data_IF_165004901770
#
_entry.id   IF_165004901770
#
_cell.length_a   1.000
_cell.length_b   1.000
_cell.length_c   1.000
_cell.angle_alpha   90.00
_cell.angle_beta   90.00
_cell.angle_gamma   90.00
#
_symmetry.space_group_name_H-M   'P 1'
#
loop_
_entity.id
_entity.type
_entity.pdbx_description
1 polymer ?
#
# COMPACT_ATOMS: atom_id res chain seq x y z
N UNK A 1 -3.64 -7.70 -14.42
CA UNK A 1 -3.51 -7.74 -13.18
C UNK A 1 -1.97 -7.59 -13.18
N UNK A 2 -1.37 -6.76 -12.31
CA UNK A 2 -0.39 -6.68 -11.92
C UNK A 2 -0.01 -6.85 -10.43
N UNK A 3 1.01 -6.78 -9.90
CA UNK A 3 1.31 -7.39 -8.17
C UNK A 3 2.63 -6.62 -8.12
N UNK A 4 2.74 -5.95 -6.89
CA UNK A 4 3.40 -5.19 -6.45
C UNK A 4 4.13 -6.08 -5.40
N UNK A 5 4.66 -5.74 -4.44
CA UNK A 5 5.21 -6.08 -3.37
C UNK A 5 5.57 -5.08 -2.36
N UNK A 6 5.57 -5.33 -1.14
CA UNK A 6 5.45 -4.38 0.26
C UNK A 6 7.06 -4.63 0.42
N UNK A 7 7.94 -3.23 0.26
CA UNK A 7 8.61 -2.97 1.55
C UNK A 7 9.58 -2.19 2.61
N UNK A 8 9.62 -3.28 3.32
CA UNK A 8 9.45 -3.19 5.16
C UNK A 8 10.27 -2.34 5.69
N UNK A 9 9.80 -1.16 5.62
CA UNK A 9 10.91 0.14 6.03
C UNK A 9 10.91 -0.10 7.74
N UNK A 10 10.53 -0.45 8.32
CA UNK A 10 9.89 -0.59 9.52
C UNK A 10 10.62 -1.64 10.20
N UNK A 11 11.59 -2.41 9.71
CA UNK A 11 11.82 -4.00 9.97
C UNK A 11 11.24 -4.97 8.99
N UNK A 12 11.80 -6.22 9.25
CA UNK A 12 10.98 -7.51 9.19
C UNK A 12 11.58 -8.69 10.59
N UNK A 13 10.23 -9.61 10.43
CA UNK A 13 10.15 -10.42 11.37
C UNK A 13 10.08 -11.91 10.70
N UNK A 14 10.36 -13.02 11.63
CA UNK A 14 10.06 -14.32 11.55
C UNK A 14 8.76 -14.78 12.42
N UNK A 15 8.32 -13.68 13.55
CA UNK A 15 7.86 -14.23 14.56
C UNK A 15 6.77 -12.95 15.07
N UNK A 16 5.36 -12.40 14.19
CA UNK A 16 5.05 -11.42 14.79
C UNK A 16 4.64 -11.26 15.78
N UNK A 17 4.84 -9.64 16.32
CA UNK A 17 4.73 -9.37 17.64
C UNK A 17 6.31 -9.14 19.07
N UNK A 18 7.08 -9.98 18.40
CA UNK A 18 8.10 -10.14 18.93
C UNK A 18 9.95 -9.76 18.47
N UNK A 19 10.58 -9.77 19.29
CA UNK A 19 12.24 -9.43 18.66
C UNK A 19 12.83 -10.52 17.95
N UNK A 20 12.33 -11.61 18.74
CA UNK A 20 12.80 -13.06 18.28
C UNK A 20 12.85 -12.95 16.71
N UNK A 21 13.84 -13.68 15.78
CA UNK A 21 14.47 -13.84 14.54
C UNK A 21 13.67 -12.17 13.86
N UNK A 22 13.67 -11.01 14.40
CA UNK A 22 13.64 -9.66 14.33
C UNK A 22 14.51 -9.52 12.84
N UNK A 23 14.55 -8.59 11.83
CA UNK A 23 15.64 -8.40 10.91
C UNK A 23 15.44 -6.36 11.11
N UNK A 24 16.70 -6.02 11.43
CA UNK A 24 16.22 -4.89 11.40
C UNK A 24 16.50 -4.17 10.12
N UNK A 25 15.91 -2.58 9.62
CA UNK A 25 16.17 -1.95 8.47
C UNK A 25 17.63 -1.72 8.38
N UNK A 26 17.93 -2.52 7.16
CA UNK A 26 19.06 -2.18 6.47
C UNK A 26 18.80 -2.28 5.16
N UNK A 27 19.99 -1.04 4.27
CA UNK A 27 19.52 -0.79 2.65
C UNK A 27 20.10 -2.16 2.51
N UNK A 28 20.90 -2.53 2.47
CA UNK A 28 21.14 -4.15 1.97
C UNK A 28 20.36 -4.72 1.85
N UNK A 29 19.40 -5.66 2.96
CA UNK A 29 18.30 -5.97 2.97
C UNK A 29 17.18 -5.40 2.19
N UNK A 30 16.87 -4.53 2.23
CA UNK A 30 16.02 -3.40 1.48
C UNK A 30 16.42 -3.42 -0.23
N UNK A 31 17.55 -3.74 -0.47
CA UNK A 31 17.98 -3.49 -1.67
C UNK A 31 17.81 -5.31 -2.03
N UNK A 32 17.91 -6.52 -1.58
CA UNK A 32 17.96 -7.67 -1.95
C UNK A 32 16.38 -7.82 -1.94
N UNK A 33 15.07 -6.84 -1.61
CA UNK A 33 14.12 -7.62 -1.75
C UNK A 33 13.70 -6.49 -2.77
N UNK A 34 14.22 -4.95 -2.68
CA UNK A 34 13.82 -4.85 -4.48
C UNK A 34 14.62 -5.41 -5.50
N UNK A 35 15.74 -5.90 -5.11
CA UNK A 35 16.20 -6.51 -6.23
C UNK A 35 15.60 -7.83 -7.52
N UNK A 36 15.29 -8.68 -5.63
CA UNK A 36 14.68 -10.00 -5.69
C UNK A 36 13.19 -9.48 -6.66
N UNK A 37 12.65 -8.69 -6.06
CA UNK A 37 11.40 -8.34 -6.80
C UNK A 37 11.07 -7.78 -8.04
N UNK A 38 12.38 -6.99 -8.82
CA UNK A 38 12.47 -6.27 -9.67
C UNK A 38 12.73 -7.73 -11.07
N UNK A 39 13.29 -9.12 -10.32
CA UNK A 39 13.77 -9.73 -10.68
C UNK A 39 12.73 -10.61 -11.29
N UNK A 40 11.83 -11.14 -10.24
CA UNK A 40 11.27 -12.11 -10.29
C UNK A 40 10.18 -11.27 -10.92
N UNK A 41 9.93 -10.42 -11.71
CA UNK A 41 8.58 -9.56 -12.49
C UNK A 41 7.23 -9.15 -11.09
N UNK A 42 7.78 -8.84 -10.48
CA UNK A 42 6.88 -7.91 -9.65
C UNK A 42 6.96 -6.21 -10.36
N UNK A 43 5.79 -6.17 -10.51
CA UNK A 43 5.61 -4.96 -10.81
C UNK A 43 5.91 -3.49 -10.66
N UNK A 44 6.17 -3.75 -9.16
CA UNK A 44 6.98 -2.70 -8.11
C UNK A 44 6.72 -2.70 -6.94
N UNK A 45 7.22 -2.01 -5.90
CA UNK A 45 6.85 -2.01 -4.64
C UNK A 45 6.48 -0.86 -4.17
N UNK A 46 5.79 -1.32 -3.14
CA UNK A 46 5.17 -0.15 -2.11
C UNK A 46 6.39 0.17 -0.72
N UNK A 47 6.39 1.52 -0.46
CA UNK A 47 7.21 2.25 0.57
C UNK A 47 6.36 2.89 1.09
N UNK A 48 6.00 2.21 2.65
CA UNK A 48 4.76 2.92 3.21
C UNK A 48 5.24 4.54 3.94
N UNK A 49 5.00 5.08 5.18
CA UNK A 49 5.01 6.20 5.27
C UNK A 49 4.75 6.09 6.64
N UNK A 50 5.44 6.95 7.94
CA UNK A 50 4.84 6.60 9.17
C UNK A 50 6.07 7.03 10.29
N UNK A 51 5.76 6.61 11.53
CA UNK A 51 6.36 7.45 12.52
C UNK A 51 8.18 6.26 12.87
N UNK A 52 7.08 5.16 12.30
CA UNK A 52 7.57 4.02 12.87
C UNK A 52 8.41 2.98 11.25
N UNK A 53 8.32 4.14 10.42
CA UNK A 53 8.83 3.52 9.09
C UNK A 53 10.18 4.49 8.52
N UNK A 54 11.10 4.13 7.73
CA UNK A 54 12.30 5.25 7.16
C UNK A 54 11.47 5.72 6.33
N UNK A 55 12.18 7.26 6.11
CA UNK A 55 11.05 8.16 4.86
C UNK A 55 11.05 7.71 3.60
N UNK A 56 9.71 7.64 2.98
CA UNK A 56 10.17 6.60 1.66
C UNK A 56 10.80 7.51 0.59
N UNK A 57 10.41 8.98 0.48
CA UNK A 57 11.20 9.08 -0.63
C UNK A 57 13.04 9.24 -0.26
N UNK A 58 13.63 8.84 0.46
CA UNK A 58 14.66 8.61 0.87
C UNK A 58 15.02 7.68 0.44
N UNK A 59 14.51 6.44 1.04
CA UNK A 59 14.54 5.01 0.90
C UNK A 59 14.25 4.40 -0.50
N UNK A 60 13.66 5.60 -1.45
CA UNK A 60 12.56 4.91 -3.14
C UNK A 60 14.15 5.59 -3.40
N UNK A 61 14.50 6.65 -3.46
CA UNK A 61 15.53 7.24 -4.30
C UNK A 61 16.58 6.36 -4.14
N UNK A 62 17.23 5.54 -2.97
CA UNK A 62 18.94 4.91 -2.82
C UNK A 62 18.45 3.77 -3.39
N UNK A 63 17.04 3.43 -3.91
CA UNK A 63 17.18 1.96 -4.51
C UNK A 63 17.01 2.35 -5.84
N UNK A 64 17.29 3.49 -6.42
CA UNK A 64 16.80 3.33 -7.96
C UNK A 64 17.86 2.72 -8.68
N UNK A 65 19.21 3.15 -8.43
CA UNK A 65 20.31 2.44 -9.42
C UNK A 65 20.79 0.54 -8.69
N UNK A 66 19.79 -0.12 -7.72
CA UNK A 66 19.68 -1.23 -7.45
C UNK A 66 18.80 -2.23 -8.42
N UNK A 67 17.84 -1.40 -9.07
CA UNK A 67 16.63 -1.99 -9.65
C UNK A 67 16.78 -1.94 -11.22
N UNK A 68 15.93 -2.07 -12.35
CA UNK A 68 15.93 -1.71 -13.59
C UNK A 68 14.37 -1.38 -14.15
N UNK A 69 13.79 -1.70 -13.49
CA UNK A 69 12.06 -1.91 -14.22
C UNK A 69 11.06 -1.58 -13.01
N UNK A 70 11.36 -1.84 -11.85
CA UNK A 70 10.74 -2.10 -10.77
C UNK A 70 9.96 -0.28 -10.67
N UNK A 71 9.07 -0.29 -10.46
CA UNK A 71 8.25 0.68 -10.06
C UNK A 71 7.88 1.33 -8.40
N UNK A 72 8.28 2.30 -8.16
CA UNK A 72 8.09 2.83 -6.81
C UNK A 72 6.81 3.26 -6.29
N UNK A 73 5.47 2.80 -5.58
CA UNK A 73 4.93 3.49 -4.95
C UNK A 73 5.24 4.06 -3.79
N UNK A 74 5.76 4.99 -3.70
CA UNK A 74 6.04 5.87 -2.62
C UNK A 74 4.87 6.93 -2.11
N UNK A 75 4.64 6.35 -0.76
CA UNK A 75 4.40 7.20 0.19
C UNK A 75 4.38 8.83 0.40
N UNK A 76 3.28 9.57 0.29
CA UNK A 76 3.63 10.93 0.23
C UNK A 76 2.26 11.22 1.33
N UNK A 77 2.39 12.41 2.22
CA UNK A 77 1.50 12.88 3.19
C UNK A 77 1.48 14.23 3.61
N UNK A 78 -0.16 14.61 3.39
CA UNK A 78 -0.42 16.19 2.79
C UNK A 78 -0.09 16.62 4.81
N UNK A 79 0.25 17.60 3.99
CA UNK A 79 0.84 18.86 5.34
C UNK A 79 2.22 17.99 6.49
N UNK A 80 2.84 17.51 5.35
CA UNK A 80 4.47 17.00 5.92
C UNK A 80 5.36 17.88 4.48
N UNK A 81 4.81 17.85 3.90
CA UNK A 81 5.00 18.68 2.64
C UNK A 81 4.18 19.88 2.07
N UNK A 82 4.59 20.82 1.80
CA UNK A 82 4.15 21.46 0.89
C UNK A 82 4.04 21.08 -0.49
N UNK A 83 2.93 21.62 -1.68
CA UNK A 83 2.38 20.53 -2.49
C UNK A 83 3.48 20.95 -3.50
N UNK A 84 4.05 22.19 -3.70
CA UNK A 84 5.10 22.58 -4.47
C UNK A 84 6.37 21.58 -4.53
N UNK A 85 6.88 21.85 -3.58
CA UNK A 85 7.68 21.22 -3.04
C UNK A 85 7.57 19.54 -3.43
N UNK A 86 6.80 18.62 -2.86
CA UNK A 86 5.97 17.44 -3.08
C UNK A 86 6.31 17.24 -4.81
N UNK A 87 5.89 18.36 -5.54
CA UNK A 87 5.46 17.75 -7.13
C UNK A 87 7.34 17.76 -7.57
N UNK A 88 7.97 18.97 -6.62
CA UNK A 88 9.60 19.06 -7.48
C UNK A 88 9.84 17.55 -6.87
N UNK A 89 9.69 16.93 -5.68
CA UNK A 89 10.48 15.72 -5.46
C UNK A 89 9.91 14.60 -6.36
N UNK A 90 8.84 14.57 -6.60
CA UNK A 90 8.03 13.49 -7.96
C UNK A 90 8.68 13.80 -9.06
N UNK A 91 9.19 15.13 -9.62
CA UNK A 91 9.70 15.40 -11.09
C UNK A 91 11.05 14.67 -10.97
N UNK A 92 12.05 15.00 -9.96
CA UNK A 92 13.05 14.53 -9.68
C UNK A 92 13.38 12.96 -9.91
N UNK A 93 12.51 12.60 -8.76
CA UNK A 93 12.32 10.79 -8.85
C UNK A 93 12.31 10.38 -9.93
N UNK A 94 11.40 10.90 -10.87
CA UNK A 94 10.33 10.27 -11.83
C UNK A 94 11.73 10.29 -13.41
N UNK A 95 12.45 11.38 -13.22
CA UNK A 95 13.47 11.70 -14.50
C UNK A 95 14.41 10.64 -14.05
N UNK A 96 14.98 10.39 -12.95
CA UNK A 96 16.39 9.55 -12.08
C UNK A 96 15.82 8.22 -12.21
N UNK A 97 14.67 7.91 -12.14
CA UNK A 97 14.09 6.62 -12.18
C UNK A 97 13.54 5.88 -13.08
N UNK A 98 13.43 7.01 -14.78
CA UNK A 98 13.02 6.39 -16.30
C UNK A 98 11.47 6.67 -16.07
N UNK A 99 10.96 6.93 -14.98
CA UNK A 99 9.06 7.17 -15.22
C UNK A 99 8.64 6.35 -14.50
N UNK A 100 9.15 5.46 -13.40
CA UNK A 100 9.29 4.57 -12.23
C UNK A 100 8.47 4.88 -11.22
N UNK A 101 7.75 5.82 -11.10
CA UNK A 101 7.39 6.72 -10.27
C UNK A 101 5.78 6.43 -9.84
N UNK A 102 5.12 5.97 -8.77
CA UNK A 102 3.69 6.15 -8.52
C UNK A 102 4.07 6.39 -6.80
N UNK A 103 2.67 7.65 -6.78
CA UNK A 103 2.51 8.11 -5.52
C UNK A 103 1.46 7.69 -4.91
N UNK A 104 1.40 7.41 -4.00
CA UNK A 104 0.57 6.87 -2.86
C UNK A 104 0.54 7.77 -1.40
N UNK A 105 -0.91 8.44 -1.66
CA UNK A 105 -1.24 9.32 -0.95
C UNK A 105 -1.86 8.57 0.28
N UNK A 106 -1.43 9.39 1.28
CA UNK A 106 -1.51 8.76 2.47
C UNK A 106 -1.85 10.24 3.68
N UNK A 107 -3.78 10.29 3.86
CA UNK A 107 -4.20 11.26 5.11
C UNK A 107 -3.64 10.94 6.44
N UNK A 108 -3.26 9.60 6.72
CA UNK A 108 -3.09 9.44 8.36
C UNK A 108 -4.01 8.66 9.22
N UNK A 109 -3.84 8.33 10.11
CA UNK A 109 -5.33 7.58 10.79
C UNK A 109 -4.66 7.46 12.51
N UNK A 110 -3.71 7.78 12.65
CA UNK A 110 -3.40 8.14 14.21
C UNK A 110 -3.05 9.20 14.56
N UNK A 111 -3.62 9.55 15.43
CA UNK A 111 -3.82 11.58 15.71
C UNK A 111 -2.27 11.91 16.42
N UNK A 112 -1.96 10.86 17.42
CA UNK A 112 -0.70 11.05 17.89
C UNK A 112 1.08 10.95 17.52
N UNK A 113 0.45 10.53 16.02
CA UNK A 113 1.58 10.33 15.36
C UNK A 113 1.27 11.71 14.05
N UNK A 114 0.53 11.95 14.21
CA UNK A 114 0.27 13.62 12.80
C UNK A 114 0.22 14.53 13.96
N UNK A 115 -0.19 14.77 15.18
CA UNK A 115 0.63 15.67 16.27
C UNK A 115 2.19 15.76 16.89
N UNK A 116 2.33 14.53 16.55
CA UNK A 116 3.81 14.39 16.61
C UNK A 116 4.53 14.98 15.20
N UNK A 117 3.97 15.39 14.26
CA UNK A 117 4.60 15.29 13.05
C UNK A 117 3.48 16.74 12.87
N UNK A 118 3.47 17.75 13.56
CA UNK A 118 2.79 18.75 13.38
C UNK A 118 1.25 18.82 12.93
N UNK A 119 0.78 17.79 12.25
CA UNK A 119 -0.40 18.39 11.76
C UNK A 119 -1.41 18.12 12.66
N UNK A 120 -2.07 19.16 12.92
CA UNK A 120 -3.67 19.57 13.89
C UNK A 120 -4.51 19.52 13.43
N UNK A 121 -4.63 19.25 12.24
CA UNK A 121 -6.03 19.14 11.65
C UNK A 121 -7.12 17.93 11.54
N UNK A 122 -8.41 17.80 11.68
CA UNK A 122 -9.34 17.23 12.20
C UNK A 122 -9.32 16.14 11.00
N UNK A 123 -10.08 14.88 11.06
CA UNK A 123 -10.17 13.97 10.24
C UNK A 123 -11.08 14.68 8.87
N UNK A 124 -12.03 15.43 8.60
CA UNK A 124 -12.82 15.73 7.77
C UNK A 124 -11.51 17.13 7.20
N UNK A 125 -11.39 17.63 7.72
CA UNK A 125 -10.18 18.59 7.34
C UNK A 125 -9.29 18.40 6.60
N UNK A 126 -8.33 17.05 7.24
CA UNK A 126 -6.82 16.24 6.38
C UNK A 126 -7.45 15.83 5.24
N UNK A 127 -8.93 15.39 4.93
CA UNK A 127 -9.74 14.88 3.75
C UNK A 127 -9.27 15.91 2.58
N UNK A 128 -9.94 17.49 3.25
CA UNK A 128 -10.30 18.41 2.43
C UNK A 128 -8.76 19.04 1.77
N UNK A 129 -7.95 19.11 2.77
CA UNK A 129 -6.38 19.57 2.56
C UNK A 129 -5.82 18.60 1.54
N UNK A 130 -6.12 16.97 1.96
CA UNK A 130 -5.66 16.45 0.65
C UNK A 130 -5.83 16.72 -1.01
N UNK A 131 -7.61 16.82 -0.55
CA UNK A 131 -7.77 17.13 -2.04
C UNK A 131 -7.42 18.53 -2.96
N UNK A 132 -7.04 19.78 -2.10
CA UNK A 132 -6.29 20.67 -2.78
C UNK A 132 -5.12 20.72 -3.09
N UNK A 133 -4.11 19.39 -2.23
CA UNK A 133 -2.97 19.15 -1.85
C UNK A 133 -2.78 18.56 -3.48
N UNK A 134 -3.25 17.18 -3.76
CA UNK A 134 -3.60 16.51 -5.16
C UNK A 134 -3.43 17.38 -5.77
N UNK A 135 -4.69 18.58 -5.95
CA UNK A 135 -5.25 19.50 -7.20
C UNK A 135 -4.14 20.45 -7.64
N UNK A 136 -3.43 20.78 -6.76
CA UNK A 136 -2.10 21.84 -6.49
C UNK A 136 -1.24 21.10 -6.90
N UNK A 137 -0.42 19.30 -6.92
CA UNK A 137 0.59 18.95 -7.41
C UNK A 137 0.22 18.48 -8.83
N UNK A 138 -0.67 18.29 -8.68
CA UNK A 138 -1.15 17.75 -10.25
C UNK A 138 -0.99 19.11 -10.94
N UNK A 139 -1.61 20.30 -11.10
CA UNK A 139 -1.89 21.29 -11.72
C UNK A 139 0.08 22.02 -11.91
N UNK A 140 1.01 22.19 -11.05
CA UNK A 140 2.39 22.30 -11.01
C UNK A 140 2.57 21.64 -11.80
N UNK A 141 2.39 20.18 -11.87
CA UNK A 141 3.67 18.78 -12.66
C UNK A 141 2.88 19.15 -13.93
N UNK A 142 1.36 19.17 -14.46
CA UNK A 142 0.71 18.74 -15.84
C UNK A 142 1.49 20.54 -17.02
N UNK A 143 1.36 21.30 -15.83
CA UNK A 143 1.93 22.64 -16.73
C UNK A 143 3.04 23.14 -16.78
N UNK A 144 3.72 22.16 -16.25
CA UNK A 144 5.55 22.20 -16.51
C UNK A 144 5.71 21.88 -17.38
N UNK A 145 5.36 20.84 -18.58
CA UNK A 145 5.80 20.14 -19.60
C UNK A 145 5.40 21.32 -20.73
N UNK A 146 4.45 22.48 -20.47
CA UNK A 146 4.37 23.66 -21.11
C UNK A 146 5.23 24.79 -20.29
N UNK A 147 5.61 25.26 -19.67
CA UNK A 147 6.51 25.98 -18.91
C UNK A 147 5.47 26.82 -18.55
N UNK A 148 4.16 26.07 -17.95
CA UNK A 148 3.31 27.43 -17.14
C UNK A 148 3.75 27.09 -15.67
N UNK A 149 3.19 28.69 -15.25
CA UNK A 149 3.27 28.91 -13.64
C UNK A 149 1.46 28.16 -13.63
N UNK A 150 1.36 27.99 -11.78
CA UNK A 150 -0.33 28.00 -11.35
C UNK A 150 -0.09 28.70 -10.17
N UNK A 151 -1.59 29.40 -10.16
CA UNK A 151 -2.07 30.45 -8.82
C UNK A 151 -3.03 29.41 -8.25
N UNK A 152 -3.16 29.04 -7.14
CA UNK A 152 -4.44 28.46 -6.65
C UNK A 152 -4.77 28.90 -4.94
N UNK A 153 -5.61 29.38 -4.66
CA UNK A 153 -6.21 30.23 -3.14
C UNK A 153 -6.93 29.55 -3.52
N UNK A 154 -6.95 28.17 -2.23
CA UNK A 154 -7.45 27.36 -1.52
C UNK A 154 -8.18 27.59 0.36
N UNK A 155 -8.52 26.67 1.06
CA UNK A 155 -8.95 27.26 2.19
C UNK A 155 -7.84 26.81 2.99
N UNK A 156 -7.12 25.31 2.94
CA UNK A 156 -5.92 24.81 3.80
C UNK A 156 -4.46 25.35 3.29
N UNK A 157 -4.74 25.31 1.46
CA UNK A 157 -3.09 25.88 0.88
C UNK A 157 -3.25 26.68 -0.15
N UNK A 158 -2.61 27.25 -0.39
CA UNK A 158 -2.05 28.33 -1.51
C UNK A 158 -0.91 28.40 -2.13
N UNK A 159 -0.48 28.50 -3.23
CA UNK A 159 0.19 29.17 -3.86
C UNK A 159 -0.41 29.72 -5.15
N UNK A 160 1.35 30.67 -5.66
CA UNK A 160 1.27 31.92 -6.15
C UNK A 160 2.11 31.55 -7.34
N UNK A 161 2.28 31.73 -8.42
CA UNK A 161 3.35 31.38 -9.16
C UNK A 161 4.06 30.09 -9.47
N UNK A 162 3.59 29.34 -8.92
CA UNK A 162 4.35 27.94 -8.75
C UNK A 162 4.01 27.45 -9.90
N UNK A 163 5.65 27.06 -9.80
CA UNK A 163 5.95 26.22 -11.50
C UNK A 163 7.43 25.76 -10.85
N UNK A 164 7.37 24.29 -11.64
CA UNK A 164 8.48 23.26 -12.14
C UNK A 164 8.82 24.24 -13.61
N UNK A 165 10.66 23.81 -13.35
CA UNK A 165 11.46 24.16 -14.57
C UNK A 165 11.70 22.44 -15.32
N UNK A 166 11.73 21.72 -14.31
CA UNK A 166 12.31 19.85 -15.09
C UNK A 166 11.07 19.71 -14.93
N UNK A 167 10.66 19.07 -15.61
CA UNK A 167 8.70 18.41 -15.92
C UNK A 167 9.51 16.95 -15.85
N UNK A 168 9.16 16.05 -15.18
CA UNK A 168 8.73 14.57 -15.07
C UNK A 168 8.63 13.86 -16.78
N UNK A 169 9.25 12.50 -16.53
CA UNK A 169 8.78 12.09 -17.99
C UNK A 169 7.68 11.52 -18.12
N UNK A 170 6.19 10.93 -17.04
CA UNK A 170 5.49 10.82 -17.17
C UNK A 170 4.62 12.07 -17.66
N UNK A 171 3.56 11.72 -18.27
CA UNK A 171 2.67 13.08 -18.46
C UNK A 171 0.96 12.21 -18.23
N UNK A 172 0.44 13.41 -18.05
CA UNK A 172 0.40 14.18 -17.21
C UNK A 172 1.16 14.72 -16.29
N UNK A 173 1.40 13.78 -15.51
CA UNK A 173 1.78 13.15 -14.19
C UNK A 173 1.90 11.93 -13.82
N UNK A 174 2.77 11.91 -12.68
CA UNK A 174 2.96 10.23 -12.13
C UNK A 174 1.74 10.10 -11.72
N UNK A 175 1.31 8.59 -11.67
CA UNK A 175 0.18 8.32 -11.20
C UNK A 175 -0.10 8.20 -9.50
N UNK A 176 -1.51 8.70 -9.25
CA UNK A 176 -1.45 9.07 -7.72
C UNK A 176 -2.73 7.73 -7.72
N UNK A 177 -2.34 7.47 -6.17
CA UNK A 177 -3.06 6.35 -5.71
C UNK A 177 -3.35 6.61 -4.22
N UNK A 178 -4.70 6.19 -3.79
CA UNK A 178 -4.95 6.40 -2.24
C UNK A 178 -5.95 5.10 -2.00
N UNK A 179 -5.70 5.42 -0.45
CA UNK A 179 -6.59 3.90 0.22
C UNK A 179 -7.34 4.83 1.33
N UNK A 180 -8.83 4.30 1.68
CA UNK A 180 -9.84 4.38 2.52
C UNK A 180 -10.98 3.89 2.43
N UNK A 181 -11.68 3.59 3.80
CA UNK A 181 -12.79 3.24 3.81
C UNK A 181 -13.66 3.88 4.32
N UNK A 182 -13.48 5.35 4.42
CA UNK A 182 -14.65 6.80 5.32
C UNK A 182 -15.61 6.91 3.86
N UNK A 183 -16.35 7.89 3.91
CA UNK A 183 -17.23 8.23 3.08
C UNK A 183 -16.25 9.64 2.39
N UNK A 184 -16.10 10.57 3.54
CA UNK A 184 -14.98 11.34 2.47
C UNK A 184 -13.57 10.86 1.81
N UNK A 185 -13.34 9.28 2.31
CA UNK A 185 -11.95 8.73 1.81
C UNK A 185 -12.33 8.16 0.30
N UNK A 186 -13.66 7.60 0.23
CA UNK A 186 -14.47 7.47 -1.13
C UNK A 186 -14.50 8.57 -2.18
N UNK A 187 -14.64 9.68 -1.73
CA UNK A 187 -15.23 10.93 -2.28
C UNK A 187 -14.24 11.15 -2.99
N UNK A 188 -12.73 11.74 -2.30
CA UNK A 188 -11.34 12.23 -2.65
C UNK A 188 -11.11 11.02 -3.56
N UNK A 189 -10.97 9.63 -3.33
CA UNK A 189 -10.93 8.33 -4.23
C UNK A 189 -11.09 9.24 -5.71
N UNK A 190 -12.75 9.14 -5.79
CA UNK A 190 -13.51 9.25 -6.97
C UNK A 190 -12.99 10.65 -7.53
N UNK A 191 -12.77 11.45 -7.21
CA UNK A 191 -12.50 12.87 -7.61
C UNK A 191 -11.08 13.44 -7.93
N UNK A 192 -10.02 12.59 -7.39
CA UNK A 192 -8.92 13.24 -7.52
C UNK A 192 -7.82 12.25 -7.74
N UNK A 193 -7.86 10.48 -7.59
CA UNK A 193 -6.93 9.44 -8.03
C UNK A 193 -7.22 9.20 -9.40
N UNK A 194 -5.94 7.94 -9.78
CA UNK A 194 -5.91 7.26 -10.43
C UNK A 194 -5.76 5.63 -10.32
N UNK A 195 -5.97 5.15 -9.19
CA UNK A 195 -5.95 4.02 -8.14
C UNK A 195 -6.29 3.70 -6.95
N UNK A 196 -7.89 3.53 -6.65
CA UNK A 196 -8.22 3.52 -5.40
C UNK A 196 -7.55 1.81 -4.35
N UNK A 197 -7.07 1.89 -3.70
CA UNK A 197 -6.37 0.80 -2.30
C UNK A 197 -7.36 0.33 -1.74
N UNK A 198 -8.21 -0.63 -1.11
CA UNK A 198 -8.76 -1.28 -0.15
C UNK A 198 -7.56 -2.10 0.53
N UNK A 199 -8.12 -2.66 1.34
CA UNK A 199 -7.39 -3.53 2.24
C UNK A 199 -8.34 -4.79 2.21
N UNK A 200 -7.27 -6.26 2.23
CA UNK A 200 -8.27 -7.37 2.68
C UNK A 200 -9.20 -7.31 3.71
N UNK A 201 -10.50 -7.36 2.97
CA UNK A 201 -11.69 -7.88 3.46
C UNK A 201 -12.05 -8.60 2.84
N UNK A 202 -12.91 -9.89 3.13
CA UNK A 202 -13.93 -10.77 2.50
C UNK A 202 -14.40 -9.75 1.46
N UNK A 203 -14.18 -11.05 0.14
CA UNK A 203 -14.62 -10.68 -1.02
C UNK A 203 -15.93 -9.62 -1.42
N UNK A 204 -16.87 -10.03 -0.89
CA UNK A 204 -18.35 -9.71 -0.83
C UNK A 204 -18.20 -7.77 0.07
N UNK A 205 -17.34 -7.91 1.03
CA UNK A 205 -17.01 -6.10 1.30
C UNK A 205 -16.38 -5.10 0.33
N UNK A 206 -15.71 -5.93 -0.09
CA UNK A 206 -14.33 -5.74 -0.74
C UNK A 206 -15.20 -5.03 -2.31
N UNK A 207 -16.19 -5.94 -2.87
CA UNK A 207 -17.38 -5.56 -3.58
C UNK A 207 -18.32 -4.16 -3.37
N UNK A 208 -18.80 -4.13 -2.06
CA UNK A 208 -19.24 -2.91 -2.01
C UNK A 208 -18.36 -1.68 -2.10
N UNK A 209 -17.34 -2.07 -1.48
CA UNK A 209 -16.39 -0.51 -1.71
C UNK A 209 -16.36 -0.36 -2.75
N UNK A 210 -16.13 -1.17 -3.79
CA UNK A 210 -15.72 -0.89 -5.14
C UNK A 210 -16.34 -0.54 -5.89
N UNK A 211 -17.62 -1.04 -5.89
CA UNK A 211 -18.77 -0.55 -6.43
C UNK A 211 -19.16 0.88 -6.36
N UNK A 212 -18.99 1.37 -4.51
CA UNK A 212 -19.76 2.83 -4.44
C UNK A 212 -18.15 3.85 -4.58
N UNK A 213 -17.07 3.27 -4.68
CA UNK A 213 -16.24 4.37 -5.46
C UNK A 213 -15.84 4.49 -7.22
N UNK A 214 -16.52 3.47 -7.72
CA UNK A 214 -16.94 3.45 -8.62
C UNK A 214 -18.39 4.07 -9.82
N UNK A 215 -19.22 4.48 -8.72
CA UNK A 215 -20.74 4.76 -8.73
C UNK A 215 -20.33 6.24 -8.77
N UNK A 216 -19.54 6.73 -7.66
CA UNK A 216 -19.22 8.23 -7.57
C UNK A 216 -18.19 8.30 -8.94
N UNK A 217 -17.19 8.02 -9.13
CA UNK A 217 -16.38 8.30 -9.99
C UNK A 217 -16.96 8.32 -11.24
N UNK A 218 -17.59 7.46 -12.20
CA UNK A 218 -18.84 7.48 -13.02
C UNK A 218 -19.87 9.05 -13.00
N UNK A 219 -20.28 8.94 -11.94
CA UNK A 219 -21.39 10.62 -11.61
C UNK A 219 -20.15 11.79 -11.77
N UNK A 220 -18.68 11.72 -11.59
CA UNK A 220 -17.99 12.53 -12.06
C UNK A 220 -17.19 12.55 -13.49
N UNK A 221 -17.51 11.38 -14.17
CA UNK A 221 -17.26 11.58 -15.87
C UNK A 221 -15.87 10.81 -15.59
N UNK A 222 -15.21 10.12 -14.16
CA UNK A 222 -14.19 9.77 -14.75
C UNK A 222 -14.47 8.06 -14.48
N UNK A 223 -13.24 7.23 -14.80
CA UNK A 223 -12.76 6.05 -14.29
C UNK A 223 -11.41 5.71 -13.21
N UNK A 224 -12.20 4.83 -12.53
CA UNK A 224 -10.87 4.52 -11.29
C UNK A 224 -10.42 3.29 -11.42
N UNK A 225 -8.83 2.69 -11.39
CA UNK A 225 -8.45 1.63 -11.21
C UNK A 225 -8.71 1.01 -10.06
N UNK A 226 -8.70 -0.14 -9.52
CA UNK A 226 -8.62 -0.58 -8.08
C UNK A 226 -7.52 -1.15 -7.57
N UNK A 227 -7.00 -1.49 -6.84
CA UNK A 227 -6.27 -2.34 -6.30
C UNK A 227 -6.49 -2.70 -4.70
N UNK A 228 -6.00 -3.48 -4.26
CA UNK A 228 -5.81 -4.19 -2.95
C UNK A 228 -4.46 -4.50 -2.10
N UNK A 229 -4.43 -4.39 -1.04
CA UNK A 229 -3.35 -4.49 -0.07
C UNK A 229 -3.90 -6.11 0.67
N UNK A 230 -2.71 -6.90 0.61
CA UNK A 230 -2.94 -8.27 1.43
C UNK A 230 -1.90 -9.00 1.95
N UNK A 231 -1.34 -9.79 3.09
CA UNK A 231 -0.75 -10.62 3.32
C UNK A 231 -0.81 -12.29 2.06
N UNK A 232 0.45 -12.75 2.08
CA UNK A 232 0.02 -14.10 1.66
C UNK A 232 1.27 -15.22 2.20
N UNK A 233 0.54 -16.23 2.40
CA UNK A 233 1.43 -17.32 3.23
C UNK A 233 1.37 -18.30 1.91
N UNK A 234 2.48 -19.16 1.04
CA UNK A 234 2.12 -19.93 0.37
C UNK A 234 2.81 -21.16 0.38
N UNK A 235 2.65 -22.27 0.54
CA UNK A 235 3.26 -23.81 0.66
C UNK A 235 2.99 -24.56 0.01
N UNK A 236 3.71 -25.56 -0.38
CA UNK A 236 3.69 -26.58 -1.59
C UNK A 236 2.27 -27.22 -1.45
N UNK A 237 2.10 -27.30 0.21
CA UNK A 237 0.61 -27.94 0.09
C UNK A 237 -0.37 -26.84 1.56
N UNK A 238 -1.30 -27.23 1.70
CA UNK A 238 -2.44 -26.13 2.23
C UNK A 238 -2.08 -26.67 3.93
N UNK A 239 -1.82 -28.00 4.02
CA UNK A 239 -1.61 -28.36 5.44
C UNK A 239 -0.16 -27.50 5.92
N UNK A 240 0.97 -27.42 4.83
CA UNK A 240 2.16 -26.55 5.41
C UNK A 240 1.90 -24.98 5.20
N UNK A 241 0.89 -24.46 4.64
CA UNK A 241 0.74 -23.27 4.46
C UNK A 241 -0.28 -22.67 6.14
N UNK A 242 -0.58 -23.58 6.21
CA UNK A 242 -1.53 -23.02 7.60
C UNK A 242 -0.43 -23.48 8.80
N UNK A 243 0.20 -24.31 8.39
CA UNK A 243 1.44 -24.62 10.16
C UNK A 243 2.18 -23.00 9.84
N UNK A 244 2.57 -22.87 8.89
CA UNK A 244 3.17 -21.56 8.71
C UNK A 244 2.47 -20.21 9.23
N UNK A 245 1.35 -20.49 8.90
CA UNK A 245 0.65 -19.14 9.02
C UNK A 245 0.38 -19.34 11.25
N UNK A 246 0.16 -20.07 11.80
CA UNK A 246 0.20 -20.26 13.07
C UNK A 246 1.27 -20.25 14.15
N UNK A 247 2.03 -20.81 12.75
CA UNK A 247 3.72 -20.37 13.47
C UNK A 247 4.49 -18.68 13.53
N UNK A 248 4.01 -17.86 12.48
CA UNK A 248 3.69 -16.67 12.40
C UNK A 248 3.67 -16.52 13.78
N UNK A 249 2.12 -16.37 14.50
CA UNK A 249 1.69 -16.02 15.56
C UNK A 249 2.02 -16.82 16.79
N UNK A 250 2.63 -18.12 16.97
CA UNK A 250 2.61 -18.85 17.71
C UNK A 250 4.04 -18.37 19.09
N UNK A 251 4.40 -16.53 19.05
CA UNK A 251 5.40 -15.89 19.76
C UNK A 251 4.53 -14.75 20.42
N UNK A 252 3.34 -15.40 20.00
CA UNK A 252 2.46 -13.53 20.15
C UNK A 252 1.86 -14.27 21.31
N UNK A 253 2.17 -13.19 23.05
CA UNK A 253 1.32 -13.26 24.36
C UNK A 253 0.14 -12.45 23.98
N UNK A 254 -0.59 -12.75 25.05
CA UNK A 254 -2.36 -12.21 24.90
C UNK A 254 -1.78 -10.41 25.66
N UNK A 255 -0.85 -10.36 26.41
CA UNK A 255 -0.32 -8.61 26.71
C UNK A 255 0.10 -7.71 25.17
N UNK A 256 0.67 -8.02 24.30
CA UNK A 256 1.04 -8.02 23.03
C UNK A 256 0.02 -7.58 22.45
N UNK A 257 -1.12 -8.39 22.88
CA UNK A 257 -2.34 -8.03 21.34
C UNK A 257 -2.93 -7.17 21.90
N UNK A 258 -3.35 -7.37 23.51
CA UNK A 258 -4.80 -6.41 24.40
C UNK A 258 -3.55 -5.04 23.94
N UNK A 259 -2.02 -5.16 23.91
CA UNK A 259 -1.54 -3.52 23.63
C UNK A 259 -1.66 -2.87 22.52
N UNK A 260 -1.58 -4.05 21.41
CA UNK A 260 -2.00 -3.52 20.26
C UNK A 260 -3.32 -3.45 19.71
N UNK A 261 -4.36 -4.03 20.34
CA UNK A 261 -5.50 -3.97 19.92
C UNK A 261 -6.21 -2.11 20.67
N UNK A 262 -5.30 -1.90 21.70
CA UNK A 262 -5.56 -0.85 22.62
C UNK A 262 -5.31 0.45 22.02
N UNK A 263 -4.24 0.42 21.26
CA UNK A 263 -3.43 1.43 20.04
C UNK A 263 -3.89 1.71 19.03
N UNK A 264 -4.42 0.44 18.56
CA UNK A 264 -5.44 0.37 17.18
C UNK A 264 -6.98 1.13 17.35
N UNK A 265 -7.58 0.83 18.52
CA UNK A 265 -8.57 1.22 18.46
C UNK A 265 -8.42 3.10 19.06
N UNK A 266 -7.44 3.94 19.12
CA UNK A 266 -7.17 4.83 19.55
C UNK A 266 -7.65 5.81 18.03
N UNK A 267 -7.06 4.95 16.93
CA UNK A 267 -6.97 5.38 15.30
C UNK A 267 -7.94 5.82 14.95
N UNK A 268 -7.80 7.14 14.24
CA UNK A 268 -9.08 7.83 13.74
C UNK A 268 -9.05 7.14 12.25
N UNK A 269 -9.45 5.91 12.33
CA UNK A 269 -9.61 5.20 10.61
C UNK A 269 -10.53 4.11 10.85
N UNK A 270 -11.51 4.40 9.83
CA UNK A 270 -12.44 3.33 9.51
C UNK A 270 -11.95 2.01 8.72
N UNK A 271 -10.87 2.17 8.03
CA UNK A 271 -10.20 1.22 7.58
C UNK A 271 -9.55 -0.30 8.90
N UNK A 272 -9.02 0.85 9.92
CA UNK A 272 -8.44 0.05 10.97
C UNK A 272 -9.82 -0.45 12.29
N UNK A 273 -10.48 0.09 12.42
CA UNK A 273 -12.04 -0.25 12.80
C UNK A 273 -12.14 -1.56 12.39
N UNK A 274 -12.43 -1.20 10.80
CA UNK A 274 -13.16 -2.73 10.12
C UNK A 274 -12.10 -3.94 10.22
N UNK A 275 -11.01 -3.95 10.00
CA UNK A 275 -9.65 -4.87 10.15
C UNK A 275 -9.76 -5.40 12.12
N UNK A 276 -9.77 -4.50 12.87
CA UNK A 276 -10.07 -4.93 14.23
C UNK A 276 -11.07 -5.84 14.59
N UNK A 277 -12.16 -5.53 13.50
CA UNK A 277 -14.00 -6.52 13.84
C UNK A 277 -13.96 -7.54 13.13
N UNK A 278 -12.86 -7.87 12.17
CA UNK A 278 -12.05 -9.34 11.85
C UNK A 278 -12.30 -10.16 12.57
N UNK A 279 -11.69 -9.91 13.81
CA UNK A 279 -11.06 -11.07 14.79
C UNK A 279 -11.17 -11.21 15.73
N UNK A 280 -12.59 -10.44 16.45
CA UNK A 280 -13.11 -9.90 17.62
C UNK A 280 -12.36 -9.95 18.61
N UNK A 281 -11.35 -8.92 18.35
CA UNK A 281 -10.09 -8.64 19.35
C UNK A 281 -9.44 -9.42 20.06
N UNK A 282 -9.48 -10.44 19.18
CA UNK A 282 -7.92 -12.04 19.21
C UNK A 282 -8.23 -12.40 20.66
N UNK A 283 -9.18 -12.49 21.48
CA UNK A 283 -9.19 -13.32 22.16
C UNK A 283 -9.46 -15.28 22.32
N UNK A 284 -9.24 -15.27 20.89
CA UNK A 284 -9.40 -16.71 20.48
C UNK A 284 -8.68 -16.37 19.12
N UNK A 285 -7.91 -17.71 18.91
CA UNK A 285 -6.38 -17.50 18.08
C UNK A 285 -6.09 -18.97 16.71
N UNK A 286 -7.18 -20.22 17.40
CA UNK A 286 -7.04 -20.60 16.58
C UNK A 286 -7.50 -20.70 14.99
N UNK A 287 -6.86 -21.56 14.07
CA UNK A 287 -7.79 -21.46 12.39
C UNK A 287 -8.83 -21.33 12.00
N UNK A 288 -9.91 -21.97 12.95
CA UNK A 288 -11.22 -21.48 13.00
C UNK A 288 -10.87 -20.15 13.22
N UNK A 289 -10.74 -19.51 14.31
CA UNK A 289 -11.25 -18.23 14.83
C UNK A 289 -10.66 -17.35 13.88
N UNK A 290 -9.77 -17.36 13.03
CA UNK A 290 -8.53 -16.31 12.39
C UNK A 290 -9.01 -16.87 10.82
N UNK A 291 -9.71 -17.48 9.98
CA UNK A 291 -9.92 -17.75 8.65
C UNK A 291 -11.29 -17.14 8.69
N UNK A 292 -11.77 -15.92 7.95
CA UNK A 292 -12.69 -14.73 8.59
C UNK A 292 -13.56 -15.29 6.98
N UNK A 293 -12.98 -15.87 5.89
CA UNK A 293 -13.45 -16.54 4.72
C UNK A 293 -13.24 -17.06 4.53
N UNK A 294 -13.00 -18.18 3.18
CA UNK A 294 -11.75 -19.63 2.61
C UNK A 294 -10.57 -19.01 2.67
N UNK A 295 -10.10 -19.56 3.07
CA UNK A 295 -7.98 -19.09 2.97
C UNK A 295 -7.99 -17.69 3.04
N UNK A 296 -8.90 -16.92 3.85
CA UNK A 296 -8.80 -15.78 3.96
C UNK A 296 -8.27 -15.59 5.94
N UNK A 297 -7.27 -15.35 6.36
CA UNK A 297 -7.17 -15.20 7.66
C UNK A 297 -6.48 -13.75 8.41
N UNK A 298 -7.01 -13.36 9.59
CA UNK A 298 -7.12 -12.16 10.26
C UNK A 298 -5.97 -12.27 10.99
N UNK A 299 -4.78 -13.39 11.08
CA UNK A 299 -3.96 -13.17 11.99
C UNK A 299 -2.99 -12.13 12.38
N UNK A 300 -2.17 -11.71 10.93
CA UNK A 300 -1.65 -10.84 11.39
C UNK A 300 -2.20 -9.13 11.71
N UNK A 301 -3.04 -9.51 11.93
CA UNK A 301 -3.90 -7.91 12.27
C UNK A 301 -3.93 -7.68 13.84
N UNK A 302 -4.39 -9.09 14.33
CA UNK A 302 -3.79 -8.70 15.67
C UNK A 302 -2.89 -8.53 16.69
N UNK A 303 -1.54 -8.18 16.00
CA UNK A 303 -0.53 -7.04 16.47
C UNK A 303 0.16 -6.07 15.38
N UNK A 304 -0.56 -5.92 13.85
CA UNK A 304 -0.05 -4.95 12.79
C UNK A 304 -1.15 -4.56 12.75
N UNK A 305 -0.99 -3.06 12.42
CA UNK A 305 -1.99 -1.93 11.71
C UNK A 305 -1.81 -1.94 10.54
N UNK A 306 -2.96 -1.43 10.05
CA UNK A 306 -3.14 -1.61 8.42
C UNK A 306 -4.02 -2.96 7.79
N UNK A 307 -3.54 -3.11 6.61
CA UNK A 307 -3.72 -4.66 6.16
C UNK A 307 -3.46 -5.59 7.34
N UNK A 308 -4.26 -6.41 7.49
CA UNK A 308 -4.26 -7.42 9.11
C UNK A 308 -4.35 -8.78 8.18
N UNK A 309 -4.60 -8.60 7.06
CA UNK A 309 -5.16 -10.29 6.48
C UNK A 309 -4.04 -10.83 5.25
N UNK A 310 -4.06 -12.17 5.21
CA UNK A 310 -3.40 -12.76 4.56
C UNK A 310 -4.36 -14.15 4.05
N UNK A 311 -3.87 -13.96 2.19
CA UNK A 311 -4.20 -15.34 1.80
C UNK A 311 -3.64 -16.34 2.33
N UNK A 312 -3.96 -17.66 2.50
CA UNK A 312 -3.09 -18.69 2.97
C UNK A 312 -3.04 -19.96 2.25
N UNK A 313 -2.81 -20.83 2.15
CA UNK A 313 -3.12 -22.15 0.78
C UNK A 313 -1.75 -22.91 0.13
N UNK A 314 -2.10 -23.38 -0.35
CA UNK A 314 -1.54 -24.13 -1.53
C UNK A 314 -1.46 -23.28 -2.64
N UNK A 315 -0.36 -23.25 -3.35
CA UNK A 315 -0.36 -22.46 -4.83
C UNK A 315 -1.94 -22.04 -5.95
N UNK A 316 -2.36 -22.86 -5.97
CA UNK A 316 -3.55 -23.21 -6.67
C UNK A 316 -4.72 -22.89 -5.80
N UNK A 317 -4.80 -22.51 -4.50
CA UNK A 317 -5.82 -22.02 -3.86
C UNK A 317 -5.06 -20.53 -3.41
N UNK A 318 -4.31 -20.19 -3.88
CA UNK A 318 -4.21 -18.78 -3.49
C UNK A 318 -4.39 -17.88 -4.78
N UNK A 319 -3.46 -18.78 -5.70
CA UNK A 319 -3.87 -18.12 -7.52
C UNK A 319 -5.94 -17.73 -7.58
N UNK A 320 -6.43 -18.83 -6.98
CA UNK A 320 -8.02 -18.63 -7.17
C UNK A 320 -8.64 -18.07 -6.27
N UNK A 321 -8.05 -17.61 -5.32
CA UNK A 321 -8.76 -16.53 -4.28
C UNK A 321 -8.22 -15.18 -4.69
N UNK A 322 -7.03 -14.79 -5.26
CA UNK A 322 -6.59 -13.81 -6.13
C UNK A 322 -7.51 -13.33 -7.34
N UNK A 323 -7.89 -14.09 -8.13
CA UNK A 323 -8.50 -14.66 -9.28
C UNK A 323 -9.79 -14.10 -9.05
N UNK A 324 -10.31 -14.38 -7.89
CA UNK A 324 -11.68 -13.78 -7.02
C UNK A 324 -12.04 -12.19 -6.85
N UNK A 325 -10.61 -11.82 -6.42
CA UNK A 325 -10.92 -10.57 -5.81
C UNK A 325 -10.40 -9.99 -7.22
N UNK A 326 -9.89 -10.62 -7.86
CA UNK A 326 -9.56 -9.95 -9.72
C UNK A 326 -10.74 -9.71 -10.28
N UNK A 327 -11.74 -10.62 -10.42
CA UNK A 327 -13.07 -10.81 -11.05
C UNK A 327 -14.15 -9.91 -10.37
N UNK A 328 -13.95 -9.06 -9.57
CA UNK A 328 -14.61 -7.62 -8.68
C UNK A 328 -13.95 -6.18 -8.92
N UNK A 329 -13.03 -6.95 -10.01
CA UNK A 329 -12.34 -5.34 -10.96
C UNK A 329 -10.95 -4.79 -9.86
N UNK A 330 -10.74 -5.95 -9.68
CA UNK A 330 -9.19 -5.36 -8.93
C UNK A 330 -8.31 -5.82 -10.48
N UNK A 331 -7.44 -4.33 -10.06
CA UNK A 331 -6.50 -4.61 -11.14
C UNK A 331 -5.25 -5.01 -10.45
N UNK A 332 -4.92 -4.32 -9.21
CA UNK A 332 -3.31 -4.31 -8.66
C UNK A 332 -3.66 -4.64 -7.41
N UNK A 333 -2.66 -5.93 -7.39
CA UNK A 333 -2.56 -6.75 -5.81
C UNK A 333 -0.93 -5.90 -5.30
N UNK A 334 -1.43 -5.56 -4.26
CA UNK A 334 0.15 -5.07 -3.48
C UNK A 334 0.01 -6.17 -2.46
N UNK A 335 1.21 -7.60 -2.21
CA UNK A 335 1.18 -7.97 -1.33
C UNK A 335 2.63 -8.34 -0.70
N UNK A 336 2.76 -8.90 0.61
CA UNK A 336 3.88 -9.09 1.36
C UNK A 336 3.43 -10.39 2.09
N UNK A 337 4.58 -10.77 2.76
CA UNK A 337 4.61 -12.34 3.43
C UNK A 337 5.78 -12.31 4.52
N UNK A 338 5.97 -12.58 5.39
CA UNK A 338 6.78 -12.59 6.82
C UNK A 338 7.70 -13.90 6.38
N UNK A 339 9.02 -14.12 6.36
CA UNK A 339 9.92 -12.60 5.88
C UNK A 339 9.96 -12.45 4.65
N UNK A 340 9.96 -10.63 4.67
CA UNK A 340 9.28 -10.65 3.25
C UNK A 340 10.29 -10.66 1.95
N UNK A 341 11.76 -11.07 2.15
CA UNK A 341 12.32 -11.67 1.10
C UNK A 341 12.04 -13.09 0.75
N UNK A 342 12.14 -14.01 1.56
CA UNK A 342 12.09 -15.47 1.39
C UNK A 342 10.39 -15.43 0.76
N UNK A 343 9.74 -14.72 0.81
CA UNK A 343 8.28 -15.06 0.64
C UNK A 343 7.82 -14.69 -0.51
N UNK A 344 8.66 -13.22 -1.15
CA UNK A 344 8.63 -13.12 -2.44
C UNK A 344 9.13 -13.73 -4.02
N UNK A 345 9.91 -14.72 -2.81
CA UNK A 345 10.89 -16.00 -4.09
C UNK A 345 9.71 -16.64 -4.15
N UNK A 346 8.54 -17.41 -2.43
CA UNK A 346 7.92 -18.25 -2.89
C UNK A 346 7.06 -17.98 -3.64
N UNK A 347 6.10 -16.85 -3.25
CA UNK A 347 5.03 -16.33 -4.08
C UNK A 347 5.04 -16.80 -5.63
N UNK A 348 6.27 -15.77 -6.12
CA UNK A 348 6.62 -15.70 -7.47
C UNK A 348 6.93 -17.07 -8.04
N UNK A 349 7.78 -17.82 -7.59
CA UNK A 349 7.97 -19.43 -7.83
C UNK A 349 6.82 -20.07 -8.16
N UNK A 350 6.07 -20.08 -7.04
CA UNK A 350 4.57 -21.52 -6.55
C UNK A 350 3.29 -20.38 -7.33
N UNK A 351 3.21 -19.33 -7.25
CA UNK A 351 2.26 -18.60 -7.55
C UNK A 351 1.98 -17.84 -9.18
N UNK A 352 2.76 -17.20 -9.39
CA UNK A 352 3.09 -16.20 -10.78
C UNK A 352 3.07 -17.24 -11.95
N UNK A 353 3.04 -18.63 -12.15
CA UNK A 353 2.88 -19.50 -13.34
C UNK A 353 1.35 -19.55 -13.39
N UNK A 354 0.73 -19.39 -11.86
CA UNK A 354 -0.99 -19.60 -12.14
C UNK A 354 -1.57 -18.97 -12.33
N UNK A 355 -1.31 -17.60 -12.47
CA UNK A 355 -2.02 -16.32 -12.62
C UNK A 355 -1.84 -15.72 -13.93
N UNK A 356 -3.20 -15.28 -14.44
CA UNK A 356 -3.50 -14.82 -15.92
C UNK A 356 -2.24 -13.34 -16.01
N UNK A 357 -1.25 -13.10 -15.56
CA UNK A 357 0.18 -12.11 -15.88
C UNK A 357 0.16 -11.68 -17.51
N UNK A 358 0.05 -10.69 -17.85
CA UNK A 358 0.90 -9.98 -19.12
C UNK A 358 2.32 -10.48 -19.20
N UNK A 359 2.79 -11.25 -19.78
CA UNK A 359 4.16 -11.76 -19.64
C UNK A 359 5.10 -10.23 -19.87
N UNK A 360 5.99 -9.92 -18.86
CA UNK A 360 7.15 -8.67 -19.66
C UNK A 360 8.30 -9.43 -20.36
N UNK A 361 8.44 -8.50 -21.20
CA UNK A 361 8.99 -8.75 -22.13
C UNK A 361 10.37 -8.75 -21.64
N UNK A 362 11.69 -9.86 -22.30
CA UNK A 362 12.70 -9.78 -21.45
C UNK A 362 13.39 -10.13 -20.59
N UNK A 363 12.64 -11.06 -19.67
CA UNK A 363 13.47 -11.97 -19.03
C UNK A 363 14.15 -13.22 -19.82
N UNK A 364 16.01 -13.40 -19.16
CA UNK A 364 16.17 -14.38 -20.08
C UNK A 364 15.77 -15.82 -19.69
N UNK A 365 15.51 -16.78 -20.69
CA UNK A 365 15.45 -17.64 -20.53
C UNK A 365 14.08 -18.21 -20.38
N UNK A 366 13.25 -17.53 -21.32
CA UNK A 366 11.54 -18.67 -21.59
C UNK A 366 11.84 -18.67 -23.22
#
# INVERSE_FOLDING_TARGET
MQVFWFLPTHGDSRYLGTAEGARPVDLAYLQQIAGAADSLGYEGVLIPTGRSCEDPWVIASSLIGATRRLKFLVAVRPGLHQPSLAARMAATFDRLSGGRLLVNLVTGGDQAELEGDGVSLGHAERYEQSAEFIRIWREIIARSHDSQSFDYDGKHLSVKGAKLLFPPVQKPYPPVWFGGSSAPAHELAADQVDAYLTWGEPPAEVAKKIADVRQRAQGKGRAVKFGIRLHVIVRETEDEAWRAAESLISRVDDETVIRAQAAFARMDSEGQRRMAALHAGGAKRSRADLEISPNLWAGVGLVRGGAGTALVGDPKTVAARIEEYAALGIDNFILSGYPHLEESYRFAELVFPLLPRKQRPGLPGQ
#
